data_IF_647120259875
#
_entry.id   IF_647120259875
#
_cell.length_a   1.000
_cell.length_b   1.000
_cell.length_c   1.000
_cell.angle_alpha   90.00
_cell.angle_beta   90.00
_cell.angle_gamma   90.00
#
_symmetry.space_group_name_H-M   'P 1'
#
loop_
_entity.id
_entity.type
_entity.pdbx_description
1 polymer ?
#
# COMPACT_ATOMS: atom_id res chain seq x y z
N UNK A 1 -2.97 4.15 14.90
CA UNK A 1 -3.30 3.95 13.45
C UNK A 1 -4.35 2.89 13.00
N UNK A 2 -5.06 2.77 14.01
CA UNK A 2 -6.72 1.79 13.49
C UNK A 2 -7.77 2.71 13.84
N UNK A 3 -7.48 3.53 14.70
CA UNK A 3 -8.57 4.44 15.12
C UNK A 3 -8.34 5.88 13.94
N UNK A 4 -7.23 6.01 13.04
CA UNK A 4 -7.68 6.76 11.79
C UNK A 4 -7.95 6.21 10.75
N UNK A 5 -7.88 5.12 10.87
CA UNK A 5 -8.59 4.14 9.92
C UNK A 5 -10.48 4.08 10.10
N UNK A 6 -10.83 4.20 11.31
CA UNK A 6 -12.16 4.24 11.46
C UNK A 6 -12.70 5.49 11.22
N UNK A 7 -12.26 6.13 11.68
CA UNK A 7 -12.59 7.60 11.85
C UNK A 7 -12.76 7.88 10.14
N UNK A 8 -11.80 7.54 9.46
CA UNK A 8 -12.07 7.91 7.89
C UNK A 8 -13.26 7.39 7.01
N UNK A 9 -12.94 5.98 7.57
CA UNK A 9 -14.41 5.11 6.86
C UNK A 9 -15.57 5.90 7.43
N UNK A 10 -16.22 6.12 8.23
CA UNK A 10 -17.17 6.44 9.39
C UNK A 10 -17.32 7.91 8.46
N UNK A 11 -16.38 8.67 8.44
CA UNK A 11 -16.32 10.42 7.80
C UNK A 11 -17.05 9.87 6.06
N UNK A 12 -16.39 8.74 5.71
CA UNK A 12 -16.52 8.74 3.44
C UNK A 12 -18.39 8.03 3.74
N UNK A 13 -18.21 7.37 4.86
CA UNK A 13 -19.52 6.33 4.70
C UNK A 13 -20.88 7.56 5.30
N UNK A 14 -20.83 8.76 6.20
CA UNK A 14 -21.64 9.34 6.47
C UNK A 14 -21.37 10.35 5.30
N UNK A 15 -20.72 10.73 4.36
CA UNK A 15 -20.70 11.31 3.26
C UNK A 15 -21.51 10.65 1.43
N UNK A 16 -21.57 9.63 2.09
CA UNK A 16 -22.01 8.42 1.39
C UNK A 16 -20.90 7.92 -0.08
N UNK A 17 -19.81 7.96 0.36
CA UNK A 17 -18.39 7.35 -0.26
C UNK A 17 -17.94 6.65 -0.40
N UNK A 18 -18.23 5.37 0.70
CA UNK A 18 -17.86 4.36 1.32
C UNK A 18 -18.52 3.36 0.15
N UNK A 19 -17.80 2.19 -0.45
CA UNK A 19 -18.34 1.18 -0.78
C UNK A 19 -19.77 1.31 -1.78
N UNK A 20 -19.72 2.60 -2.36
CA UNK A 20 -20.46 3.01 -3.38
C UNK A 20 -19.98 1.99 -4.76
N UNK A 21 -19.04 1.70 -5.11
CA UNK A 21 -18.76 0.88 -6.36
C UNK A 21 -18.89 -0.33 -5.94
N UNK A 22 -20.02 -1.18 -5.86
CA UNK A 22 -20.27 -2.12 -5.54
C UNK A 22 -19.48 -3.61 -6.10
N UNK A 23 -19.30 -3.52 -7.84
CA UNK A 23 -18.41 -3.77 -8.27
C UNK A 23 -17.22 -4.15 -8.27
N UNK A 24 -16.48 -2.93 -7.90
CA UNK A 24 -14.85 -2.90 -7.76
C UNK A 24 -14.75 -3.58 -6.61
N UNK A 25 -15.77 -3.20 -5.20
CA UNK A 25 -15.71 -3.98 -3.79
C UNK A 25 -15.50 -5.31 -4.10
N UNK A 26 -16.12 -5.95 -4.83
CA UNK A 26 -16.59 -7.21 -4.86
C UNK A 26 -14.87 -8.04 -5.77
N UNK A 27 -14.40 -7.38 -6.61
CA UNK A 27 -13.01 -7.64 -7.28
C UNK A 27 -11.94 -7.20 -5.86
N UNK A 28 -11.87 -6.74 -4.80
CA UNK A 28 -11.25 -6.41 -4.04
C UNK A 28 -11.42 -7.40 -3.14
N UNK A 29 -12.11 -7.80 -3.06
CA UNK A 29 -12.69 -9.00 -1.90
C UNK A 29 -12.18 -10.02 -2.19
N UNK A 30 -12.11 -10.54 -3.96
CA UNK A 30 -11.84 -12.18 -4.18
C UNK A 30 -10.30 -11.95 -4.38
N UNK A 31 -9.90 -10.89 -4.60
CA UNK A 31 -8.39 -10.55 -4.53
C UNK A 31 -7.09 -10.68 -3.91
N UNK A 32 -8.23 -9.82 -2.36
CA UNK A 32 -7.56 -9.72 -0.92
C UNK A 32 -7.50 -10.98 -0.20
N UNK A 33 -8.64 -11.95 -0.59
CA UNK A 33 -8.62 -12.90 0.06
C UNK A 33 -7.31 -14.00 -0.24
N UNK A 34 -7.15 -14.29 -1.34
CA UNK A 34 -6.02 -14.83 -2.20
C UNK A 34 -4.66 -14.08 -1.43
N UNK A 35 -4.38 -12.75 -1.74
CA UNK A 35 -3.07 -12.22 -0.98
C UNK A 35 -3.28 -12.33 0.35
N UNK A 36 -4.12 -11.97 1.21
CA UNK A 36 -4.34 -12.80 3.03
C UNK A 36 -3.31 -13.69 2.97
N UNK A 37 -4.05 -14.92 2.20
CA UNK A 37 -3.46 -16.13 2.82
C UNK A 37 -1.71 -16.10 2.77
N UNK A 38 -1.39 -15.80 1.27
CA UNK A 38 0.19 -15.69 1.16
C UNK A 38 0.49 -14.76 2.89
N UNK A 39 0.06 -13.68 2.56
CA UNK A 39 0.46 -12.78 3.84
C UNK A 39 0.35 -13.30 5.51
N UNK A 40 -0.40 -14.57 5.61
CA UNK A 40 -0.16 -14.75 6.83
C UNK A 40 0.66 -16.18 6.84
N UNK A 41 0.97 -16.35 5.67
CA UNK A 41 1.98 -17.37 5.86
C UNK A 41 3.46 -16.54 6.41
N UNK A 42 3.65 -15.50 5.76
CA UNK A 42 5.07 -14.62 5.63
C UNK A 42 5.00 -14.05 7.67
N UNK A 43 3.52 -13.46 7.41
CA UNK A 43 3.52 -12.90 9.01
C UNK A 43 2.03 -13.75 9.75
N UNK A 44 2.12 -14.71 10.43
CA UNK A 44 1.74 -15.47 11.14
C UNK A 44 0.44 -14.70 12.26
N UNK A 45 0.99 -13.46 12.89
CA UNK A 45 0.26 -12.73 13.26
C UNK A 45 -1.22 -11.99 12.20
N UNK A 46 -0.65 -11.73 11.55
CA UNK A 46 -1.96 -10.94 10.68
C UNK A 46 -3.03 -12.14 10.54
N UNK A 47 -3.30 -13.72 10.84
CA UNK A 47 -4.73 -14.44 11.28
C UNK A 47 -5.51 -14.16 12.03
N UNK A 48 -4.53 -13.23 13.10
CA UNK A 48 -5.91 -12.40 14.33
C UNK A 48 -6.19 -11.04 13.88
N UNK A 49 -5.74 -10.86 12.66
CA UNK A 49 -6.25 -9.62 12.55
C UNK A 49 -7.27 -8.94 11.67
N UNK A 50 -8.18 -8.23 12.07
CA UNK A 50 -10.23 -8.12 11.65
C UNK A 50 -9.44 -7.48 9.91
N UNK A 51 -9.56 -8.42 8.85
CA UNK A 51 -9.52 -8.05 7.70
C UNK A 51 -10.32 -6.90 7.22
N UNK A 52 -10.46 -6.01 6.71
CA UNK A 52 -12.10 -5.40 6.12
C UNK A 52 -11.39 -4.57 4.28
N UNK A 53 -12.10 -4.78 3.77
CA UNK A 53 -11.75 -4.47 2.71
C UNK A 53 -12.93 -3.39 2.12
N UNK A 54 -12.43 -2.54 1.86
CA UNK A 54 -13.51 -1.30 1.21
C UNK A 54 -12.84 -0.19 0.30
N UNK A 55 -13.84 -0.21 -0.52
CA UNK A 55 -13.58 1.56 -1.68
C UNK A 55 -13.99 2.64 -1.56
N UNK A 56 -13.27 3.69 -1.62
CA UNK A 56 -14.25 4.97 -2.02
C UNK A 56 -14.14 5.76 -3.00
N UNK A 57 -15.16 6.62 -3.53
CA UNK A 57 -14.98 8.05 -4.32
C UNK A 57 -14.15 9.48 -4.31
N UNK A 58 -13.43 9.02 -2.80
CA UNK A 58 -13.05 9.96 -2.55
C UNK A 58 -11.69 10.09 -3.50
N UNK A 59 -11.21 11.29 -4.42
CA UNK A 59 -10.13 11.35 -5.23
C UNK A 59 -9.04 11.37 -4.90
N UNK A 60 -8.47 11.95 -3.48
CA UNK A 60 -7.30 12.03 -2.54
C UNK A 60 -7.18 10.17 -1.83
N UNK A 61 -7.83 9.51 -2.33
CA UNK A 61 -7.27 7.90 -2.34
C UNK A 61 -7.14 7.44 -3.59
N UNK A 62 -5.44 6.76 -3.39
CA UNK A 62 -5.21 5.56 -4.14
C UNK A 62 -5.35 4.34 -3.23
N UNK A 63 -4.36 3.68 -2.87
CA UNK A 63 -4.96 2.59 -2.08
C UNK A 63 -3.86 2.43 -1.06
N UNK A 64 -4.50 1.72 0.45
CA UNK A 64 -4.02 2.05 1.62
C UNK A 64 -4.13 0.63 2.33
N UNK A 65 -2.99 -0.13 2.69
CA UNK A 65 -3.06 -1.32 3.57
C UNK A 65 -2.66 -0.62 5.14
N UNK A 66 -3.26 -1.02 6.24
CA UNK A 66 -2.93 -0.70 7.52
C UNK A 66 -2.79 -1.98 8.42
N UNK A 67 -1.96 -2.30 9.42
CA UNK A 67 -1.69 -3.25 10.49
C UNK A 67 -3.17 -3.12 11.38
N UNK A 68 -3.70 -4.57 11.25
CA UNK A 68 -4.85 -4.89 11.56
C UNK A 68 -5.76 -5.00 10.82
N UNK A 69 -5.29 -5.17 9.12
CA UNK A 69 -6.29 -5.59 8.27
C UNK A 69 -6.79 -4.79 7.48
N UNK A 70 -6.35 -3.80 7.50
CA UNK A 70 -7.51 -2.58 7.20
C UNK A 70 -7.23 -1.68 5.65
N UNK A 71 -7.49 -2.28 4.69
CA UNK A 71 -7.34 -1.97 3.07
C UNK A 71 -8.72 -1.17 2.93
N UNK A 72 -8.14 0.39 2.26
CA UNK A 72 -9.25 1.36 1.54
C UNK A 72 -8.48 1.72 -0.13
N UNK A 73 -9.44 0.92 -0.69
CA UNK A 73 -9.05 1.40 -2.32
C UNK A 73 -10.28 2.86 -3.10
N UNK A 74 -9.35 3.67 -3.67
CA UNK A 74 -9.98 4.39 -4.42
C UNK A 74 -10.48 4.00 -5.98
N UNK A 75 -11.60 4.24 -5.80
CA UNK A 75 -12.28 4.29 -7.43
C UNK A 75 -11.22 4.95 -8.71
N UNK A 76 -11.75 6.09 -8.34
CA UNK A 76 -10.94 6.89 -9.32
C UNK A 76 -9.08 6.63 -9.60
N UNK A 77 -8.41 6.40 -8.73
CA UNK A 77 -7.10 5.76 -8.80
C UNK A 77 -7.49 4.42 -10.14
N UNK A 78 -8.17 3.44 -9.23
CA UNK A 78 -8.92 2.18 -10.15
C UNK A 78 -9.03 2.72 -11.92
N UNK A 79 -10.14 3.39 -11.50
CA UNK A 79 -10.47 4.15 -13.20
C UNK A 79 -9.76 4.24 -13.81
N UNK A 80 -8.51 5.25 -13.81
CA UNK A 80 -7.64 6.03 -14.74
C UNK A 80 -6.80 5.19 -15.26
N UNK A 81 -6.30 4.37 -14.14
CA UNK A 81 -5.47 3.25 -14.52
C UNK A 81 -6.06 2.36 -15.63
N UNK A 82 -7.27 1.95 -15.38
CA UNK A 82 -7.77 0.99 -15.91
C UNK A 82 -7.38 -0.29 -15.43
N UNK A 83 -7.62 -0.44 -14.41
CA UNK A 83 -6.31 -1.95 -13.76
C UNK A 83 -7.65 -2.88 -13.93
N UNK A 84 -6.78 -4.04 -14.62
CA UNK A 84 -7.49 -5.20 -14.73
C UNK A 84 -7.25 -5.83 -12.99
N UNK A 85 -7.74 -7.08 -13.11
CA UNK A 85 -7.93 -7.93 -11.16
C UNK A 85 -6.48 -8.33 -11.21
N UNK A 86 -5.40 -8.71 -12.11
CA UNK A 86 -3.69 -8.65 -11.67
C UNK A 86 -3.06 -7.91 -11.43
N UNK A 87 -3.41 -6.86 -12.58
CA UNK A 87 -2.78 -5.34 -12.15
C UNK A 87 -3.29 -4.91 -10.58
N UNK A 88 -4.24 -5.08 -10.19
CA UNK A 88 -5.14 -4.66 -8.89
C UNK A 88 -4.56 -5.43 -7.82
N UNK A 89 -4.65 -6.47 -8.39
CA UNK A 89 -3.65 -7.33 -7.57
C UNK A 89 -2.29 -7.13 -6.98
N UNK A 90 -1.39 -6.96 -7.76
CA UNK A 90 0.18 -6.02 -7.57
C UNK A 90 -0.02 -4.99 -6.78
N UNK A 91 -0.96 -4.11 -7.04
CA UNK A 91 -1.52 -2.80 -6.35
C UNK A 91 -1.53 -2.99 -4.89
N UNK A 92 -2.96 -4.16 -4.52
CA UNK A 92 -3.54 -4.65 -3.13
C UNK A 92 -2.13 -5.20 -2.47
N UNK A 93 -1.33 -6.29 -3.34
CA UNK A 93 -0.28 -7.32 -2.70
C UNK A 93 0.99 -5.70 -2.03
N UNK A 94 1.24 -4.83 -3.02
CA UNK A 94 2.07 -3.76 -2.74
C UNK A 94 1.75 -3.14 -1.03
N UNK A 95 0.66 -2.40 -1.07
CA UNK A 95 0.28 -2.36 0.21
C UNK A 95 0.05 -3.03 1.28
N UNK A 96 -0.25 -5.05 0.92
CA UNK A 96 -0.08 -5.68 2.35
C UNK A 96 1.40 -5.73 2.43
N UNK A 97 2.80 -6.09 1.01
CA UNK A 97 3.78 -6.42 1.73
C UNK A 97 4.34 -5.51 3.24
N UNK A 98 3.77 -3.46 2.15
CA UNK A 98 3.92 -2.58 3.58
C UNK A 98 3.61 -2.98 5.02
N UNK A 99 2.74 -3.46 5.02
CA UNK A 99 2.13 -3.95 6.46
C UNK A 99 2.58 -5.32 6.97
N UNK A 100 3.37 -6.21 5.87
CA UNK A 100 3.99 -7.50 6.00
C UNK A 100 5.46 -7.41 6.93
N UNK A 101 5.48 -6.40 6.07
CA UNK A 101 7.47 -5.70 6.03
C UNK A 101 7.35 -4.58 7.46
N UNK A 102 6.09 -4.10 8.30
CA UNK A 102 6.51 -3.55 9.22
C UNK A 102 6.73 -2.25 8.74
N UNK A 103 6.45 -1.82 7.81
CA UNK A 103 7.44 -0.10 7.17
C UNK A 103 6.79 0.61 8.25
N UNK A 104 5.51 0.76 8.35
CA UNK A 104 4.73 2.27 9.40
C UNK A 104 5.53 1.91 10.87
N UNK A 105 6.01 0.75 11.55
CA UNK A 105 6.53 0.29 12.80
C UNK A 105 7.48 0.80 12.37
N UNK A 106 8.68 0.49 11.64
CA UNK A 106 9.66 0.85 11.24
C UNK A 106 10.45 2.56 11.21
N UNK A 107 9.13 2.84 10.89
CA UNK A 107 9.11 4.53 10.28
C UNK A 107 9.00 5.36 11.52
N UNK A 108 7.60 4.80 11.95
CA UNK A 108 8.09 5.25 13.57
C UNK A 108 8.99 4.92 14.65
N UNK A 109 9.67 4.01 14.56
CA UNK A 109 11.00 3.53 15.74
C UNK A 109 11.72 4.62 15.23
N UNK A 110 12.10 5.13 13.75
CA UNK A 110 13.26 5.39 13.68
C UNK A 110 13.19 7.32 13.87
N UNK A 111 11.96 7.37 13.75
CA UNK A 111 11.41 8.41 13.57
C UNK A 111 11.65 9.04 15.40
N UNK A 112 11.20 8.23 16.26
CA UNK A 112 11.59 8.57 17.47
C UNK A 112 12.93 8.69 17.84
N UNK A 113 14.08 7.66 17.12
CA UNK A 113 15.20 8.11 17.42
C UNK A 113 15.42 9.10 17.33
N UNK A 114 15.61 9.65 15.65
CA UNK A 114 16.14 10.49 15.05
C UNK A 114 15.43 12.24 15.87
N UNK A 115 14.49 11.85 16.75
CA UNK A 115 14.22 13.40 17.80
C UNK A 115 14.88 12.80 18.78
N UNK A 116 15.78 12.22 18.77
CA UNK A 116 16.24 12.24 20.67
C UNK A 116 15.46 12.05 21.86
N UNK A 117 14.11 11.93 22.22
CA UNK A 117 12.90 12.30 22.96
C UNK A 117 12.61 11.46 23.91
N UNK A 118 12.67 11.02 25.13
CA UNK A 118 12.39 9.82 25.90
C UNK A 118 10.83 9.77 25.69
N UNK A 119 9.88 8.18 25.99
CA UNK A 119 8.97 8.24 25.41
C UNK A 119 7.77 9.21 25.49
N UNK A 120 7.27 9.31 24.25
CA UNK A 120 6.76 10.65 23.36
C UNK A 120 5.19 9.75 23.20
N UNK A 121 4.48 10.16 23.44
CA UNK A 121 3.15 9.44 23.10
C UNK A 121 2.85 9.57 21.48
N UNK A 122 2.00 8.40 21.42
CA UNK A 122 2.11 8.00 19.25
C UNK A 122 1.76 9.39 19.35
N UNK A 123 0.93 10.09 18.88
CA UNK A 123 0.19 11.25 18.25
C UNK A 123 0.63 12.06 18.12
N UNK A 124 1.62 12.96 18.80
CA UNK A 124 2.46 13.65 18.97
C UNK A 124 3.85 13.54 17.58
N UNK A 125 3.79 12.16 17.81
CA UNK A 125 5.39 11.50 16.90
C UNK A 125 4.61 11.74 15.36
N UNK A 126 3.47 11.04 15.14
CA UNK A 126 2.39 10.66 13.96
C UNK A 126 2.37 12.25 13.18
N UNK A 127 1.99 13.46 14.48
CA UNK A 127 2.24 14.89 14.33
C UNK A 127 3.10 15.62 13.47
N UNK A 128 4.44 15.32 14.02
CA UNK A 128 5.04 15.52 13.41
C UNK A 128 6.06 14.69 12.26
N UNK A 129 5.61 13.72 11.76
CA UNK A 129 5.57 12.95 10.48
C UNK A 129 4.98 13.66 9.51
N UNK A 130 3.96 14.33 9.74
CA UNK A 130 2.68 14.90 8.86
C UNK A 130 3.28 16.39 8.53
N UNK A 131 3.67 16.80 9.49
CA UNK A 131 4.37 18.75 9.74
C UNK A 131 5.52 18.85 9.84
N UNK A 132 6.49 18.35 9.90
CA UNK A 132 7.98 18.60 9.96
C UNK A 132 8.81 18.02 9.00
N UNK A 133 9.16 18.91 7.74
CA UNK A 133 9.56 18.87 7.16
C UNK A 133 11.05 18.24 6.76
N UNK A 134 11.89 18.51 8.04
CA UNK A 134 13.33 18.19 8.31
C UNK A 134 13.30 16.85 9.05
N UNK A 135 11.99 16.39 9.17
CA UNK A 135 12.26 14.87 9.63
C UNK A 135 12.30 14.23 8.61
N UNK A 136 11.11 14.59 7.88
CA UNK A 136 10.68 13.93 6.65
C UNK A 136 11.96 13.78 5.54
N UNK A 137 12.94 14.75 5.16
CA UNK A 137 13.99 14.66 4.73
C UNK A 137 14.45 13.47 5.05
N UNK A 138 14.88 13.75 6.52
CA UNK A 138 16.07 12.40 7.52
C UNK A 138 15.33 11.24 6.83
N UNK A 139 13.90 10.94 6.93
CA UNK A 139 13.47 9.50 6.82
C UNK A 139 13.21 9.16 5.36
N UNK A 140 13.40 10.17 4.36
CA UNK A 140 13.23 10.06 2.84
C UNK A 140 14.21 8.99 2.16
N UNK A 141 15.67 8.28 2.80
CA UNK A 141 15.98 7.27 2.93
C UNK A 141 15.43 6.22 2.85
N UNK A 142 14.78 5.75 4.53
CA UNK A 142 14.23 4.64 4.69
C UNK A 142 12.93 4.28 3.47
N UNK A 143 11.97 6.12 3.85
CA UNK A 143 10.96 5.10 2.68
C UNK A 143 11.54 5.06 1.03
N UNK A 144 12.37 5.33 0.97
CA UNK A 144 12.80 5.02 -0.60
C UNK A 144 13.11 3.52 -0.75
N UNK A 145 13.79 2.96 0.16
CA UNK A 145 14.22 1.83 0.90
C UNK A 145 12.91 0.68 0.83
N UNK A 146 11.50 0.94 1.77
CA UNK A 146 10.92 0.65 1.88
C UNK A 146 9.88 0.22 1.19
N UNK A 147 9.80 1.33 -0.31
CA UNK A 147 8.92 1.12 -1.28
C UNK A 147 9.37 0.08 -2.48
N UNK A 148 11.15 0.09 -2.24
CA UNK A 148 11.59 -0.54 -3.34
C UNK A 148 11.83 -2.63 -2.64
N UNK A 149 11.38 -2.49 -1.20
CA UNK A 149 11.41 -3.68 -0.66
C UNK A 149 9.40 -4.00 -0.81
N UNK A 150 8.77 -3.44 -0.55
CA UNK A 150 7.27 -3.16 -0.69
C UNK A 150 6.73 -3.49 -2.37
N UNK A 151 8.01 -3.15 -3.29
CA UNK A 151 7.23 -3.57 -4.70
C UNK A 151 7.96 -4.88 -4.94
N UNK A 152 9.21 -5.37 -4.61
CA UNK A 152 9.56 -6.76 -4.34
C UNK A 152 8.66 -7.95 -3.73
N UNK A 153 8.43 -7.70 -2.37
CA UNK A 153 7.87 -8.32 -1.43
C UNK A 153 6.27 -8.71 -2.06
N UNK A 154 5.77 -7.77 -2.81
CA UNK A 154 4.60 -7.39 -3.20
C UNK A 154 4.46 -7.94 -4.39
N UNK A 155 5.50 -7.83 -5.12
CA UNK A 155 5.47 -8.93 -6.66
C UNK A 155 5.36 -10.56 -5.85
N UNK A 156 6.24 -11.25 -5.04
CA UNK A 156 6.08 -12.77 -4.50
C UNK A 156 4.71 -12.41 -4.39
N UNK A 157 3.96 -11.68 -3.14
CA UNK A 157 3.20 -12.00 -2.87
C UNK A 157 1.70 -12.36 -3.65
N UNK A 158 1.77 -11.23 -4.88
CA UNK A 158 0.82 -11.63 -5.71
C UNK A 158 1.26 -12.20 -6.55
N UNK A 159 2.14 -12.89 -7.49
CA UNK A 159 2.87 -14.37 -8.06
C UNK A 159 2.45 -15.62 -6.62
N UNK A 160 2.62 -15.79 -5.46
CA UNK A 160 2.55 -16.84 -4.77
C UNK A 160 0.68 -16.93 -4.79
N UNK A 161 -0.01 -15.89 -4.56
CA UNK A 161 -1.09 -16.14 -5.38
C UNK A 161 -2.08 -16.56 -6.02
N UNK A 162 -1.24 -16.60 -7.10
CA UNK A 162 -1.60 -17.28 -8.69
C UNK A 162 -1.78 -16.05 -9.57
N UNK A 163 -1.43 -14.62 -9.47
CA UNK A 163 -1.35 -13.57 -10.63
C UNK A 163 -0.49 -13.33 -11.17
N UNK A 164 -0.96 -13.46 -12.81
CA UNK A 164 0.55 -13.51 -13.82
C UNK A 164 1.23 -12.51 -13.84
N UNK A 165 2.62 -12.91 -13.66
CA UNK A 165 4.21 -11.68 -13.63
C UNK A 165 3.79 -10.77 -14.57
N UNK A 166 3.06 -11.08 -16.16
CA UNK A 166 3.11 -9.85 -17.18
C UNK A 166 1.74 -8.87 -16.52
N UNK A 167 0.71 -9.68 -15.89
CA UNK A 167 -0.30 -7.99 -15.30
C UNK A 167 0.61 -7.47 -14.16
N UNK A 168 1.73 -7.68 -13.16
CA UNK A 168 2.88 -7.14 -12.68
C UNK A 168 3.34 -5.84 -13.08
N UNK A 169 4.00 -6.08 -14.61
CA UNK A 169 4.83 -5.62 -15.44
C UNK A 169 3.85 -4.43 -16.17
N UNK A 170 2.60 -5.12 -16.43
CA UNK A 170 1.57 -3.91 -17.07
C UNK A 170 1.27 -3.24 -15.91
N UNK A 171 1.55 -3.20 -14.50
CA UNK A 171 0.59 -2.14 -13.68
C UNK A 171 2.49 -1.06 -13.57
N UNK A 172 3.08 -1.68 -13.59
CA UNK A 172 4.13 -1.06 -13.43
C UNK A 172 4.25 -0.15 -14.33
N UNK A 173 4.03 -0.77 -15.71
CA UNK A 173 3.80 0.33 -16.73
C UNK A 173 2.82 1.01 -17.30
N UNK A 174 1.40 1.14 -16.38
CA UNK A 174 0.77 2.02 -16.28
C UNK A 174 1.14 3.13 -15.52
N UNK A 175 1.68 2.71 -14.09
CA UNK A 175 1.82 4.05 -13.21
C UNK A 175 2.93 4.48 -14.33
N UNK A 176 3.83 4.29 -14.39
CA UNK A 176 5.05 5.16 -14.95
C UNK A 176 4.58 5.76 -16.49
N UNK A 177 3.62 5.50 -16.84
CA UNK A 177 3.14 6.27 -17.91
C UNK A 177 2.32 7.21 -17.24
N UNK A 178 1.82 7.19 -16.01
CA UNK A 178 0.67 7.95 -15.57
C UNK A 178 1.24 9.67 -14.99
N UNK A 179 1.00 10.95 -15.23
CA UNK A 179 1.01 12.13 -15.31
C UNK A 179 1.31 12.33 -13.81
N UNK A 180 0.51 11.46 -12.87
CA UNK A 180 0.59 11.36 -11.73
C UNK A 180 1.34 10.99 -10.69
N UNK A 181 2.17 10.45 -11.48
CA UNK A 181 3.81 10.26 -11.26
C UNK A 181 4.22 11.28 -10.13
N UNK A 182 3.76 12.53 -10.23
CA UNK A 182 4.26 13.38 -9.01
C UNK A 182 3.37 13.99 -8.24
N UNK A 183 2.09 13.61 -7.82
CA UNK A 183 1.09 13.17 -6.81
C UNK A 183 0.94 12.20 -5.42
N UNK A 184 1.57 10.85 -6.15
CA UNK A 184 1.57 9.77 -5.49
C UNK A 184 2.75 10.48 -4.56
N UNK A 185 2.38 10.04 -3.28
CA UNK A 185 3.08 10.60 -2.20
C UNK A 185 4.46 10.38 -1.99
N UNK A 186 5.08 11.43 -1.70
CA UNK A 186 6.68 11.56 -2.15
C UNK A 186 7.44 10.90 -1.96
N UNK A 187 6.60 9.69 -1.41
CA UNK A 187 7.54 8.12 -1.09
C UNK A 187 8.33 7.42 -2.14
N UNK A 188 7.48 7.40 -3.39
CA UNK A 188 8.09 5.89 -4.20
C UNK A 188 9.29 6.56 -5.19
N UNK A 189 10.04 5.84 -5.80
CA UNK A 189 11.39 5.74 -6.40
C UNK A 189 10.71 6.17 -7.83
N UNK A 190 11.61 6.68 -8.53
CA UNK A 190 11.21 7.22 -10.19
C UNK A 190 10.55 5.76 -10.88
N UNK A 191 9.43 5.98 -11.04
CA UNK A 191 8.22 5.31 -11.68
C UNK A 191 9.22 4.40 -12.27
N UNK A 192 10.16 4.71 -13.57
CA UNK A 192 11.12 4.16 -14.46
C UNK A 192 11.95 3.17 -13.95
N UNK A 193 12.13 3.21 -12.83
CA UNK A 193 12.63 2.23 -11.78
C UNK A 193 12.22 1.11 -11.23
N UNK A 194 11.16 0.95 -11.03
CA UNK A 194 9.80 0.36 -10.34
C UNK A 194 9.75 -0.36 -11.84
N UNK A 195 9.71 0.30 -12.98
CA UNK A 195 9.41 -1.12 -14.23
C UNK A 195 10.48 -1.96 -14.59
N UNK A 196 11.54 -1.25 -14.00
CA UNK A 196 12.98 -2.10 -15.15
C UNK A 196 13.00 -3.30 -13.52
N UNK A 197 12.78 -2.81 -12.12
CA UNK A 197 12.75 -3.72 -11.40
C UNK A 197 11.50 -5.41 -11.57
N UNK A 198 10.50 -4.14 -12.01
CA UNK A 198 9.39 -5.42 -12.27
C UNK A 198 10.03 -6.31 -13.56
N UNK A 199 10.21 -6.34 -14.34
CA UNK A 199 10.65 -6.96 -15.46
C UNK A 199 12.40 -7.43 -14.59
N UNK A 200 12.57 -7.25 -14.05
CA UNK A 200 13.90 -8.41 -13.56
C UNK A 200 13.34 -9.53 -12.29
N UNK A 201 12.33 -8.98 -11.71
CA UNK A 201 11.30 -9.89 -10.61
C UNK A 201 10.89 -10.98 -11.50
N UNK A 202 10.06 -10.41 -12.62
CA UNK A 202 9.75 -11.21 -13.39
C UNK A 202 10.56 -12.89 -13.73
N UNK A 203 11.78 -12.67 -14.01
CA UNK A 203 12.56 -13.31 -14.68
C UNK A 203 13.32 -14.49 -13.31
N UNK A 204 12.44 -14.68 -11.92
CA UNK A 204 12.57 -15.17 -10.69
C UNK A 204 11.43 -15.91 -10.71
N UNK A 205 10.22 -15.59 -11.27
CA UNK A 205 8.85 -16.37 -11.52
C UNK A 205 8.77 -17.69 -12.18
N UNK A 206 9.42 -17.31 -13.21
CA UNK A 206 9.96 -18.78 -14.51
C UNK A 206 10.39 -19.84 -14.24
N UNK A 207 10.40 -20.04 -12.86
CA UNK A 207 11.59 -21.58 -12.44
C UNK A 207 10.71 -22.10 -10.86
#
# INVERSE_FOLDING_TARGET
MEDRYIDRTVGLAAAGKLDEDRALLARLRYISTQLIREAIELKPEAAAWQWEVHTTSDPEVDAICMAGGKILVGSAFVRQLALTDGELATLLAHEVAHVVAEHARETFSEAMLLNRLPAVPLEVVMARLDSDLSLQIRLSKLSSLQESEADQLGMVLAHRAGWAADDMVSFYRKLAASEQSALVSGAYPATASRLSMARGMTLLFDY
#
